data_IF_168649845294
#
_entry.id   IF_168649845294
#
_cell.length_a   1.000
_cell.length_b   1.000
_cell.length_c   1.000
_cell.angle_alpha   90.00
_cell.angle_beta   90.00
_cell.angle_gamma   90.00
#
_symmetry.space_group_name_H-M   'P 1'
#
loop_
_entity.id
_entity.type
_entity.pdbx_description
1 polymer ?
#
# COMPACT_ATOMS: atom_id res chain seq x y z
N UNK A 1 -28.47 7.33 -13.06
CA UNK A 1 -28.35 7.41 -13.17
C UNK A 1 -28.41 7.55 -13.30
N UNK A 2 -28.07 7.47 -13.72
CA UNK A 2 -28.27 7.32 -13.87
C UNK A 2 -28.79 7.41 -13.18
N UNK A 3 -28.42 7.29 -13.14
CA UNK A 3 -28.35 7.45 -12.68
C UNK A 3 -27.94 6.40 -12.42
N UNK A 4 -28.63 6.40 -13.34
CA UNK A 4 -28.06 5.63 -13.15
C UNK A 4 -27.83 5.03 -13.32
N UNK A 5 -28.90 5.17 -13.67
CA UNK A 5 -28.03 4.18 -14.84
C UNK A 5 -26.27 4.29 -14.01
N UNK A 6 -26.08 5.10 -13.02
CA UNK A 6 -24.87 5.41 -12.78
C UNK A 6 -24.70 4.18 -11.42
N UNK A 7 -23.63 3.33 -11.73
CA UNK A 7 -23.42 2.81 -11.06
C UNK A 7 -22.30 3.10 -9.49
N UNK A 8 -23.06 3.71 -8.78
CA UNK A 8 -22.08 4.58 -7.74
C UNK A 8 -20.93 3.35 -7.11
N UNK A 9 -19.90 3.65 -7.65
CA UNK A 9 -18.07 2.78 -7.34
C UNK A 9 -17.68 3.64 -5.99
N UNK A 10 -17.37 3.16 -4.67
CA UNK A 10 -17.08 3.74 -3.86
C UNK A 10 -16.05 3.85 -4.05
N UNK A 11 -15.20 3.41 -4.75
CA UNK A 11 -13.74 3.38 -5.43
C UNK A 11 -13.27 4.85 -5.90
N UNK A 12 -14.49 5.17 -6.41
CA UNK A 12 -14.46 6.59 -7.41
C UNK A 12 -13.86 7.70 -5.60
N UNK A 13 -14.78 7.08 -4.58
CA UNK A 13 -14.86 8.36 -3.80
C UNK A 13 -13.29 8.38 -2.83
N UNK A 14 -12.57 7.46 -3.22
CA UNK A 14 -11.10 7.42 -2.77
C UNK A 14 -10.73 8.35 -3.65
N UNK A 15 -10.87 8.72 -4.46
CA UNK A 15 -9.67 9.47 -5.49
C UNK A 15 -9.18 10.48 -4.58
N UNK A 16 -8.36 10.89 -4.58
CA UNK A 16 -7.40 12.46 -3.58
C UNK A 16 -6.79 13.17 -5.06
N UNK A 17 -6.31 14.64 -4.54
CA UNK A 17 -5.45 15.95 -4.96
C UNK A 17 -4.31 15.11 -4.48
N UNK A 18 -2.85 15.19 -5.08
CA UNK A 18 -1.49 15.57 -4.30
C UNK A 18 -1.55 17.47 -4.17
N UNK A 19 -0.70 17.69 -3.57
CA UNK A 19 -0.38 18.86 -3.34
C UNK A 19 -0.41 20.08 -4.45
N UNK A 20 0.52 19.15 -5.82
CA UNK A 20 0.32 20.07 -7.37
C UNK A 20 -1.31 20.04 -7.88
N UNK A 21 -2.44 19.57 -7.12
CA UNK A 21 -3.56 19.48 -7.88
C UNK A 21 -4.05 17.95 -8.91
N UNK A 22 -2.63 17.08 -8.62
CA UNK A 22 -2.82 16.53 -9.65
C UNK A 22 -3.96 15.20 -9.30
N UNK A 23 -4.97 14.50 -9.75
CA UNK A 23 -5.71 13.83 -9.50
C UNK A 23 -4.35 12.45 -9.43
N UNK A 24 -5.46 11.77 -8.40
CA UNK A 24 -4.47 10.01 -8.21
C UNK A 24 -6.10 9.11 -8.43
N UNK A 25 -6.00 8.11 -9.22
CA UNK A 25 -6.64 7.73 -9.56
C UNK A 25 -6.67 5.70 -8.75
N UNK A 26 -7.42 6.11 -6.92
CA UNK A 26 -6.53 5.14 -6.43
C UNK A 26 -7.00 3.76 -6.78
N UNK A 27 -7.89 3.11 -7.40
CA UNK A 27 -8.63 1.67 -7.41
C UNK A 27 -7.58 1.07 -8.41
N UNK A 28 -7.07 1.85 -10.13
CA UNK A 28 -6.27 1.28 -10.62
C UNK A 28 -4.78 1.09 -10.46
N UNK A 29 -4.47 2.16 -9.54
CA UNK A 29 -3.42 2.08 -9.05
C UNK A 29 -3.26 1.04 -8.10
N UNK A 30 -4.04 1.00 -7.48
CA UNK A 30 -3.79 -0.11 -6.26
C UNK A 30 -3.28 -1.82 -7.00
N UNK A 31 -4.57 -2.01 -7.82
CA UNK A 31 -4.41 -2.95 -8.80
C UNK A 31 -3.06 -3.43 -9.40
N UNK A 32 -2.78 -2.08 -10.29
CA UNK A 32 -1.24 -2.02 -10.55
C UNK A 32 0.06 -2.22 -9.94
N UNK A 33 -0.16 -1.65 -8.65
CA UNK A 33 1.18 -2.08 -7.47
C UNK A 33 0.80 -3.48 -6.74
N UNK A 34 -0.05 -3.85 -6.62
CA UNK A 34 -0.49 -4.56 -6.37
C UNK A 34 -0.21 -6.12 -7.00
N UNK A 35 -0.14 -6.17 -8.55
CA UNK A 35 -0.09 -7.30 -9.54
C UNK A 35 1.29 -7.13 -9.59
N UNK A 36 2.34 -6.12 -9.72
CA UNK A 36 3.60 -6.14 -9.86
C UNK A 36 4.45 -6.47 -8.71
N UNK A 37 3.85 -6.20 -7.62
CA UNK A 37 4.28 -7.02 -5.90
C UNK A 37 3.82 -8.13 -5.63
N UNK A 38 3.05 -8.56 -6.42
CA UNK A 38 1.96 -10.07 -6.02
C UNK A 38 2.67 -10.72 -4.65
N UNK A 39 4.25 -11.26 -4.99
CA UNK A 39 4.97 -12.25 -4.34
C UNK A 39 5.29 -11.26 -3.14
N UNK A 40 4.96 -10.03 -2.24
CA UNK A 40 5.14 -9.86 -0.99
C UNK A 40 4.28 -9.32 -0.73
N UNK A 41 3.37 -8.62 -1.07
CA UNK A 41 2.34 -7.81 -1.25
C UNK A 41 1.14 -8.42 -1.41
N UNK A 42 0.38 -8.24 -0.25
CA UNK A 42 -1.32 -9.00 -0.77
C UNK A 42 -2.11 -7.49 -0.92
N UNK A 43 -2.30 -6.56 -0.67
CA UNK A 43 -2.76 -5.55 -0.45
C UNK A 43 -2.16 -4.49 -0.11
N UNK A 44 -2.45 -2.99 -0.73
CA UNK A 44 -2.08 -1.65 -0.10
C UNK A 44 -2.73 -0.53 0.05
N UNK A 45 -3.00 0.51 0.65
CA UNK A 45 -3.70 1.58 0.85
C UNK A 45 -2.45 2.71 0.44
N UNK A 46 -3.31 3.66 -0.57
CA UNK A 46 -2.69 4.74 -1.38
C UNK A 46 -2.38 5.81 -0.08
N UNK A 47 -1.53 6.19 -0.26
CA UNK A 47 -1.34 7.40 0.93
C UNK A 47 -1.51 8.86 -0.23
N UNK A 48 -1.19 9.66 0.21
CA UNK A 48 -0.35 11.04 -0.51
C UNK A 48 -1.15 12.52 -0.95
N UNK A 49 -2.76 12.45 0.08
CA UNK A 49 -3.42 13.63 -0.05
C UNK A 49 -2.78 14.68 0.34
N UNK A 50 -2.69 15.40 -0.14
CA UNK A 50 -2.03 16.90 0.19
C UNK A 50 -0.57 16.83 -0.05
N UNK A 51 -0.05 16.20 -0.13
CA UNK A 51 1.24 15.22 0.02
C UNK A 51 1.84 15.64 -1.69
N UNK A 52 3.40 16.08 -1.53
CA UNK A 52 3.85 15.83 -2.89
C UNK A 52 4.47 14.76 -3.79
N UNK A 53 4.07 13.31 -3.36
CA UNK A 53 4.34 11.94 -3.42
C UNK A 53 3.12 11.07 -3.16
N UNK A 54 3.33 10.27 -3.52
CA UNK A 54 2.65 9.35 -3.14
C UNK A 54 3.68 8.10 -2.03
N UNK A 55 3.02 7.45 -1.20
CA UNK A 55 3.72 6.77 -0.28
C UNK A 55 2.54 5.45 -0.20
N UNK A 56 2.85 4.23 0.10
CA UNK A 56 1.98 2.65 0.36
C UNK A 56 1.74 2.47 1.76
N UNK A 57 0.68 1.76 2.04
CA UNK A 57 1.15 0.78 3.34
C UNK A 57 0.75 -0.17 2.85
N UNK A 58 1.51 -1.09 3.43
CA UNK A 58 1.39 -2.18 2.65
C UNK A 58 1.40 -3.73 3.30
N UNK A 59 0.15 -4.33 3.09
CA UNK A 59 0.20 -5.46 3.98
C UNK A 59 0.37 -6.80 3.01
N UNK A 60 1.75 -7.05 4.22
CA UNK A 60 2.15 -8.07 3.13
C UNK A 60 1.73 -9.55 3.12
N UNK A 61 2.41 -9.90 2.06
CA UNK A 61 1.71 -11.69 1.32
C UNK A 61 2.60 -12.96 2.43
N UNK A 62 2.21 -12.71 3.90
CA UNK A 62 2.80 -13.45 4.76
C UNK A 62 3.73 -14.61 4.41
N UNK A 63 3.02 -15.78 3.68
CA UNK A 63 3.64 -16.86 2.46
C UNK A 63 4.68 -16.32 2.29
N UNK A 64 4.73 -15.19 1.03
CA UNK A 64 5.73 -15.05 0.45
C UNK A 64 6.68 -14.52 1.02
N UNK A 65 6.30 -13.72 2.02
CA UNK A 65 7.55 -13.12 3.54
C UNK A 65 8.61 -13.64 3.68
N UNK A 66 7.95 -14.82 4.26
CA UNK A 66 8.08 -15.91 4.95
C UNK A 66 9.20 -17.02 4.22
N UNK A 67 8.95 -17.20 2.82
CA UNK A 67 9.84 -18.11 1.93
C UNK A 67 11.01 -17.18 1.67
N UNK A 68 11.40 -15.85 1.71
CA UNK A 68 12.51 -15.40 1.01
C UNK A 68 13.22 -15.13 2.52
N UNK A 69 12.51 -15.62 4.20
CA UNK A 69 13.79 -15.39 4.77
C UNK A 69 13.57 -16.99 5.73
N UNK A 70 14.81 -17.87 5.06
CA UNK A 70 14.80 -19.42 5.23
C UNK A 70 15.60 -19.55 6.78
N UNK A 71 16.39 -18.09 6.85
CA UNK A 71 17.09 -18.62 8.17
C UNK A 71 16.42 -18.05 9.27
N UNK A 72 15.14 -17.68 9.36
CA UNK A 72 14.46 -17.10 10.10
C UNK A 72 13.84 -18.21 10.35
N UNK A 73 13.02 -18.52 12.02
CA UNK A 73 11.97 -19.59 12.57
C UNK A 73 10.76 -19.62 11.53
N UNK A 74 9.99 -20.48 11.40
CA UNK A 74 8.72 -20.16 11.01
C UNK A 74 7.94 -19.94 12.10
N UNK A 75 8.11 -19.77 13.16
CA UNK A 75 7.79 -19.51 14.45
C UNK A 75 7.69 -18.06 14.53
N UNK A 76 8.86 -17.16 14.01
CA UNK A 76 9.13 -15.82 14.05
C UNK A 76 8.02 -14.85 13.65
N UNK A 77 7.87 -14.27 14.87
CA UNK A 77 7.02 -12.84 14.73
C UNK A 77 6.75 -12.26 13.09
N UNK A 78 5.69 -12.06 12.31
CA UNK A 78 6.12 -10.87 11.27
C UNK A 78 6.67 -10.10 11.27
N UNK A 79 6.36 -9.46 12.13
CA UNK A 79 7.31 -8.18 12.52
C UNK A 79 8.84 -8.40 12.29
N UNK A 80 9.42 -9.70 12.46
CA UNK A 80 10.48 -9.68 12.68
C UNK A 80 10.65 -10.22 10.97
N UNK A 81 10.00 -10.86 10.23
CA UNK A 81 9.55 -11.34 8.94
C UNK A 81 10.13 -10.03 7.80
N UNK A 82 9.11 -8.85 8.52
CA UNK A 82 8.85 -7.36 7.61
C UNK A 82 10.25 -6.48 7.85
N UNK A 83 10.40 -6.86 9.01
CA UNK A 83 11.91 -5.99 9.13
C UNK A 83 13.49 -6.65 8.65
N UNK A 84 12.98 -7.95 8.05
CA UNK A 84 14.33 -8.62 7.56
C UNK A 84 14.86 -7.74 6.40
N UNK A 85 16.08 -7.72 5.87
CA UNK A 85 16.88 -7.05 4.75
C UNK A 85 16.35 -7.90 3.42
N UNK A 86 16.02 -9.26 3.56
CA UNK A 86 15.51 -9.98 2.26
C UNK A 86 13.99 -9.18 1.96
N UNK A 87 13.32 -9.31 2.97
CA UNK A 87 11.88 -9.11 2.01
C UNK A 87 11.84 -7.42 1.81
N UNK A 88 12.46 -6.67 2.86
CA UNK A 88 12.96 -4.80 2.13
C UNK A 88 13.35 -4.74 1.09
N UNK A 89 14.56 -5.16 0.62
CA UNK A 89 14.87 -5.67 -0.34
C UNK A 89 14.23 -5.94 -1.26
N UNK A 90 13.46 -6.97 -1.17
CA UNK A 90 12.78 -7.18 -2.27
C UNK A 90 11.90 -6.64 -2.86
N UNK A 91 10.73 -6.25 -1.34
CA UNK A 91 9.78 -4.95 -1.86
C UNK A 91 10.19 -3.88 -2.57
N UNK A 92 11.78 -3.23 -2.17
CA UNK A 92 12.42 -2.04 -2.88
C UNK A 92 12.10 -1.84 -4.60
N UNK A 93 13.15 -3.38 -4.48
CA UNK A 93 13.44 -3.46 -6.20
C UNK A 93 11.89 -3.88 -6.73
N UNK A 94 11.30 -4.10 -5.96
CA UNK A 94 9.97 -4.37 -6.89
C UNK A 94 9.22 -3.34 -6.88
N UNK A 95 9.01 -2.22 -6.22
CA UNK A 95 8.48 -1.17 -6.58
C UNK A 95 9.19 -0.06 -7.53
N UNK A 96 10.93 -0.28 -7.52
CA UNK A 96 11.48 0.61 -8.22
C UNK A 96 11.06 -0.05 -9.68
N UNK A 97 11.33 -1.20 -10.11
CA UNK A 97 11.18 -1.89 -11.13
C UNK A 97 9.46 -1.10 -11.80
N UNK A 98 8.32 -1.23 -10.75
CA UNK A 98 7.13 -0.45 -10.92
C UNK A 98 7.06 0.66 -11.33
N UNK A 99 8.07 1.45 -10.74
CA UNK A 99 7.86 2.71 -11.23
C UNK A 99 8.99 3.63 -12.45
N UNK A 100 9.88 2.16 -13.29
CA UNK A 100 9.77 2.57 -14.65
C UNK A 100 8.59 2.42 -15.62
N UNK A 101 8.41 2.20 -15.40
CA UNK A 101 7.08 1.98 -15.96
C UNK A 101 5.91 3.26 -15.85
N UNK A 102 6.31 3.43 -14.67
CA UNK A 102 5.11 4.88 -14.22
C UNK A 102 5.82 6.15 -13.25
N UNK A 103 6.14 6.98 -14.40
CA UNK A 103 6.86 7.84 -14.49
C UNK A 103 6.28 9.14 -13.64
N UNK A 104 4.58 9.30 -13.83
CA UNK A 104 4.33 10.69 -13.39
C UNK A 104 4.15 10.61 -11.83
N UNK A 105 3.84 11.49 -11.39
CA UNK A 105 3.63 11.72 -9.75
C UNK A 105 2.27 11.01 -9.25
N UNK A 106 1.92 11.38 -10.27
CA UNK A 106 0.43 10.36 -9.61
C UNK A 106 0.45 9.09 -9.58
N UNK A 107 1.20 8.36 -10.50
CA UNK A 107 1.61 6.48 -10.40
C UNK A 107 2.56 6.35 -9.68
N UNK A 108 3.68 7.11 -9.35
CA UNK A 108 5.08 6.64 -8.94
C UNK A 108 4.79 6.94 -7.65
N UNK A 109 5.41 5.72 -7.05
CA UNK A 109 5.70 5.04 -5.59
C UNK A 109 6.74 5.48 -4.82
N UNK A 110 6.69 6.96 -4.20
CA UNK A 110 7.91 6.89 -3.34
C UNK A 110 8.15 7.06 -2.33
N UNK A 111 7.31 6.08 -1.79
CA UNK A 111 7.52 5.62 0.00
C UNK A 111 7.30 4.38 0.20
N UNK A 112 7.00 3.62 0.91
CA UNK A 112 6.24 2.11 0.95
C UNK A 112 6.70 2.14 2.98
N UNK A 113 5.26 1.56 3.43
CA UNK A 113 5.76 1.32 4.88
C UNK A 113 5.11 -0.22 5.13
N UNK A 114 5.75 -1.34 5.17
CA UNK A 114 5.26 -2.78 5.52
C UNK A 114 4.55 -2.54 7.02
N UNK A 115 3.15 -3.23 6.73
CA UNK A 115 2.39 -3.07 8.46
C UNK A 115 2.39 -5.22 9.03
N UNK A 116 2.20 -4.60 9.81
CA UNK A 116 1.94 -6.15 10.95
C UNK A 116 0.62 -6.45 10.79
N UNK A 117 -0.10 -5.11 11.11
CA UNK A 117 -2.01 -6.30 11.44
C UNK A 117 -2.89 -5.92 10.01
N UNK A 118 -3.11 -7.38 9.90
CA UNK A 118 -3.91 -7.31 8.67
C UNK A 118 -5.03 -6.33 8.81
N UNK A 119 -5.67 -6.19 7.35
CA UNK A 119 -6.98 -5.61 7.76
C UNK A 119 -8.26 -6.45 8.59
N UNK A 120 -8.76 -4.91 9.41
CA UNK A 120 -9.84 -5.14 10.22
C UNK A 120 -11.44 -5.12 10.13
N UNK A 121 -11.95 -6.49 10.05
CA UNK A 121 -13.26 -6.13 9.35
C UNK A 121 -14.15 -5.71 10.52
N UNK A 122 -14.01 -5.46 11.72
CA UNK A 122 -14.73 -4.68 12.72
C UNK A 122 -14.71 -3.59 12.86
N UNK A 123 -13.54 -2.93 12.05
CA UNK A 123 -13.47 -1.52 12.08
C UNK A 123 -13.26 -1.08 10.73
N UNK A 124 -13.90 -1.59 9.27
CA UNK A 124 -15.06 -1.41 8.14
C UNK A 124 -13.74 -0.95 7.34
N UNK A 125 -12.32 -1.71 8.13
CA UNK A 125 -10.82 -1.91 6.40
C UNK A 125 -11.12 -2.58 5.59
N UNK A 126 -12.13 -3.71 5.46
CA UNK A 126 -12.60 -4.75 4.95
C UNK A 126 -14.00 -4.95 4.06
N UNK A 127 -15.11 -4.46 3.01
CA UNK A 127 -16.17 -4.40 3.28
C UNK A 127 -16.60 -5.86 3.38
N UNK A 128 -18.07 -6.50 3.45
CA UNK A 128 -18.40 -7.46 3.68
C UNK A 128 -18.35 -8.19 1.82
N UNK A 129 -18.26 -7.61 1.14
CA UNK A 129 -17.85 -8.39 -0.38
C UNK A 129 -16.02 -8.45 -0.62
N UNK A 130 -15.36 -8.40 0.63
CA UNK A 130 -14.09 -8.82 0.67
C UNK A 130 -13.29 -7.48 0.34
N UNK A 131 -13.78 -6.37 0.15
CA UNK A 131 -12.55 -5.27 -0.67
C UNK A 131 -11.84 -4.57 0.24
N UNK A 132 -10.98 -4.18 0.15
CA UNK A 132 -9.95 -3.10 0.84
C UNK A 132 -10.82 -1.81 1.02
N UNK A 133 -11.69 -1.31 2.11
CA UNK A 133 -11.82 0.34 2.06
C UNK A 133 -10.55 0.82 2.81
N UNK A 134 -10.32 1.39 1.50
CA UNK A 134 -8.95 2.93 1.95
C UNK A 134 -8.80 3.65 2.80
N UNK A 135 -10.15 4.66 2.67
CA UNK A 135 -10.43 5.34 3.25
C UNK A 135 -10.55 5.38 4.75
N UNK A 136 -10.94 3.60 5.20
CA UNK A 136 -10.86 3.61 6.69
C UNK A 136 -9.76 3.24 7.28
N UNK A 137 -8.54 2.30 6.12
CA UNK A 137 -7.30 2.26 6.87
C UNK A 137 -6.67 3.61 6.88
N UNK A 138 -6.78 4.39 6.04
CA UNK A 138 -5.84 5.39 5.84
C UNK A 138 -6.51 6.33 7.57
N UNK A 139 -7.76 6.34 7.82
CA UNK A 139 -8.58 7.01 8.94
C UNK A 139 -7.46 6.05 10.14
N UNK A 140 -7.93 5.07 10.59
CA UNK A 140 -7.56 4.15 11.61
C UNK A 140 -6.49 3.93 11.80
N UNK A 141 -5.22 4.08 10.09
CA UNK A 141 -3.84 4.14 10.84
C UNK A 141 -3.42 5.62 10.59
N UNK A 142 -3.89 6.41 10.68
CA UNK A 142 -3.30 8.08 10.79
C UNK A 142 -1.79 7.94 11.08
N UNK A 143 -1.40 7.16 12.55
CA UNK A 143 -0.12 7.33 12.89
C UNK A 143 0.74 6.53 12.02
N UNK A 144 0.79 5.42 11.33
CA UNK A 144 1.02 4.97 10.45
C UNK A 144 1.18 5.69 9.18
N UNK A 145 0.13 6.49 8.95
CA UNK A 145 0.84 7.27 7.74
C UNK A 145 1.59 8.61 7.91
N UNK A 146 1.51 9.05 9.14
CA UNK A 146 2.57 10.42 9.47
C UNK A 146 3.80 9.54 9.16
N UNK A 147 4.09 7.93 9.76
CA UNK A 147 5.17 7.77 9.93
C UNK A 147 6.02 7.44 8.63
N UNK A 148 4.62 7.06 7.55
CA UNK A 148 5.21 6.81 5.94
C UNK A 148 6.21 8.35 5.87
N UNK A 149 5.94 8.99 6.21
CA UNK A 149 5.97 10.44 5.73
C UNK A 149 6.87 11.02 6.48
N UNK A 150 7.84 10.65 7.31
CA UNK A 150 8.67 10.74 8.07
C UNK A 150 10.07 10.10 7.88
N UNK A 151 11.20 10.54 8.83
CA UNK A 151 12.61 9.76 8.32
C UNK A 151 12.49 8.30 8.89
N UNK A 152 11.72 7.94 9.60
CA UNK A 152 11.58 6.56 10.29
C UNK A 152 12.57 6.03 9.23
N UNK A 153 13.25 4.93 10.11
CA UNK A 153 14.25 3.65 9.40
C UNK A 153 13.50 2.53 8.29
N UNK A 154 11.95 2.43 9.10
CA UNK A 154 11.41 1.19 8.47
C UNK A 154 10.55 1.63 7.51
N UNK A 155 10.42 3.20 7.06
CA UNK A 155 10.27 3.37 5.92
C UNK A 155 11.08 3.11 4.70
N UNK A 156 10.71 1.91 3.42
CA UNK A 156 11.41 2.39 2.62
C UNK A 156 11.27 3.73 1.54
N UNK A 157 12.43 4.18 0.88
CA UNK A 157 12.49 5.34 -0.13
C UNK A 157 12.76 4.53 -1.26
N UNK A 158 12.01 4.66 -2.14
CA UNK A 158 11.83 4.00 -3.51
C UNK A 158 12.26 4.87 -4.31
N UNK A 159 13.27 4.52 -5.40
CA UNK A 159 13.26 5.27 -6.33
C UNK A 159 12.56 5.45 -7.70
#
# INVERSE_FOLDING_TARGET
DPKKGIVFDGRVSENFKLSSGTWVFVGGLRTDVVSSAADIVQDVAIAGQDKDALGILVFPNVVGCRALCSYISDDAPLAEVIASPEVREALTVLLEAYNVEHHSSSTRIARALLMVEPPNIDANEITDKGYLNQRAVLARRAGLVKKLYSDDPEVLMIS
#
